data_IF_495122803122
#
_entry.id   IF_495122803122
#
_cell.length_a   1.000
_cell.length_b   1.000
_cell.length_c   1.000
_cell.angle_alpha   90.00
_cell.angle_beta   90.00
_cell.angle_gamma   90.00
#
_symmetry.space_group_name_H-M   'P 1'
#
loop_
_entity.id
_entity.type
_entity.pdbx_description
1 polymer ?
#
# COMPACT_ATOMS: atom_id res chain seq x y z
N UNK A 1 -18.55 -28.97 -26.59
CA UNK A 1 -19.32 -27.46 -26.69
C UNK A 1 -19.52 -27.36 -25.57
N UNK A 2 -20.40 -27.84 -24.35
CA UNK A 2 -20.48 -27.39 -23.35
C UNK A 2 -19.25 -27.59 -22.11
N UNK A 3 -18.80 -28.32 -22.30
CA UNK A 3 -17.38 -28.22 -21.47
C UNK A 3 -16.07 -27.61 -21.74
N UNK A 4 -15.74 -27.65 -23.03
CA UNK A 4 -14.74 -26.32 -23.57
C UNK A 4 -15.26 -24.62 -23.20
N UNK A 5 -16.31 -24.67 -23.53
CA UNK A 5 -16.86 -23.10 -22.73
C UNK A 5 -16.75 -23.13 -21.05
N UNK A 6 -17.12 -24.40 -20.11
CA UNK A 6 -17.04 -24.05 -18.93
C UNK A 6 -15.32 -23.98 -18.57
N UNK A 7 -14.73 -24.58 -19.75
CA UNK A 7 -13.03 -24.46 -18.94
C UNK A 7 -12.21 -23.06 -19.43
N UNK A 8 -13.13 -22.34 -20.76
CA UNK A 8 -12.31 -21.57 -20.91
C UNK A 8 -12.88 -20.17 -19.97
N UNK A 9 -14.31 -20.34 -19.26
CA UNK A 9 -14.80 -19.19 -18.09
C UNK A 9 -13.54 -20.01 -17.13
N UNK A 10 -13.66 -21.28 -16.46
CA UNK A 10 -12.08 -21.19 -15.42
C UNK A 10 -11.20 -20.68 -15.39
N UNK A 11 -10.37 -21.03 -17.07
CA UNK A 11 -8.87 -20.08 -17.35
C UNK A 11 -9.14 -18.69 -17.36
N UNK A 12 -10.43 -18.20 -17.42
CA UNK A 12 -10.67 -16.77 -17.44
C UNK A 12 -10.35 -16.48 -15.47
N UNK A 13 -11.25 -17.32 -15.15
CA UNK A 13 -11.39 -16.87 -13.51
C UNK A 13 -10.04 -16.60 -12.64
N UNK A 14 -8.95 -17.83 -13.07
CA UNK A 14 -7.88 -18.18 -12.27
C UNK A 14 -6.62 -16.75 -13.00
N UNK A 15 -6.97 -16.59 -14.10
CA UNK A 15 -5.82 -15.31 -14.58
C UNK A 15 -5.87 -14.20 -13.99
N UNK A 16 -7.44 -13.52 -12.86
CA UNK A 16 -7.64 -12.70 -12.30
C UNK A 16 -6.83 -12.34 -11.45
N UNK A 17 -6.46 -13.67 -10.34
CA UNK A 17 -5.94 -13.95 -9.00
C UNK A 17 -4.71 -13.56 -9.12
N UNK A 18 -4.23 -13.35 -10.58
CA UNK A 18 -2.46 -13.63 -10.20
C UNK A 18 -1.23 -12.28 -10.07
N UNK A 19 -2.06 -11.66 -9.73
CA UNK A 19 -1.56 -10.13 -9.53
C UNK A 19 -1.64 -9.95 -7.94
N UNK A 20 -1.60 -10.86 -7.17
CA UNK A 20 -1.41 -10.45 -5.54
C UNK A 20 0.51 -11.41 -5.52
N UNK A 21 1.14 -10.66 -5.18
CA UNK A 21 2.49 -11.08 -4.81
C UNK A 21 2.88 -10.17 -3.79
N UNK A 22 3.33 -10.98 -2.62
CA UNK A 22 4.21 -10.56 -1.61
C UNK A 22 5.36 -10.31 -1.78
N UNK A 23 5.96 -8.38 -1.56
CA UNK A 23 7.28 -8.50 -1.93
C UNK A 23 8.06 -7.46 -0.80
N UNK A 24 9.00 -7.48 -0.72
CA UNK A 24 10.18 -7.51 0.32
C UNK A 24 9.41 -5.94 0.21
N UNK A 25 10.15 -5.54 1.38
CA UNK A 25 9.40 -4.36 1.74
C UNK A 25 10.65 -3.05 1.02
N UNK A 26 11.76 -3.64 0.54
CA UNK A 26 12.60 -2.47 -0.33
C UNK A 26 12.41 -2.82 -1.47
N UNK A 27 12.08 -3.83 -1.77
CA UNK A 27 11.50 -3.74 -3.64
C UNK A 27 10.49 -2.75 -3.83
N UNK A 28 9.94 -2.41 -2.92
CA UNK A 28 8.64 -1.82 -2.94
C UNK A 28 9.27 -0.03 -3.49
N UNK A 29 10.57 0.45 -3.38
CA UNK A 29 11.53 1.61 -3.40
C UNK A 29 11.46 2.34 -5.21
N UNK A 30 11.48 0.73 -6.48
CA UNK A 30 11.34 0.78 -7.35
C UNK A 30 10.44 1.58 -8.28
N UNK A 31 9.00 1.31 -7.61
CA UNK A 31 8.12 2.05 -7.88
C UNK A 31 7.34 3.11 -7.17
N UNK A 32 8.11 3.61 -6.44
CA UNK A 32 7.94 4.70 -5.12
C UNK A 32 8.54 6.24 -5.94
N UNK A 33 7.15 7.06 -6.90
CA UNK A 33 7.73 8.64 -7.04
C UNK A 33 7.82 8.94 -5.66
N UNK A 34 8.32 10.10 -6.25
CA UNK A 34 8.84 11.17 -5.37
C UNK A 34 7.24 12.01 -4.65
N UNK A 35 6.44 11.90 -5.65
CA UNK A 35 4.88 12.18 -4.99
C UNK A 35 4.65 11.67 -4.14
N UNK A 36 5.24 9.89 -3.46
CA UNK A 36 4.39 9.02 -2.87
C UNK A 36 5.31 9.22 -1.49
N UNK A 37 6.57 9.77 -1.48
CA UNK A 37 6.53 10.27 0.01
C UNK A 37 5.74 11.13 0.81
N UNK A 38 5.92 10.65 2.30
CA UNK A 38 4.98 11.19 3.18
C UNK A 38 5.65 12.28 3.34
N UNK A 39 6.90 13.02 3.54
CA UNK A 39 7.64 14.24 3.79
C UNK A 39 7.87 14.91 3.10
N UNK A 40 6.95 15.02 1.68
CA UNK A 40 7.64 15.29 0.41
C UNK A 40 6.95 17.37 0.37
N UNK A 41 5.97 17.47 1.91
CA UNK A 41 5.11 18.75 1.77
C UNK A 41 5.06 19.29 3.48
N UNK A 42 6.30 19.93 3.63
CA UNK A 42 6.31 19.92 5.50
C UNK A 42 4.74 20.41 6.02
N UNK A 43 4.23 21.73 5.32
CA UNK A 43 3.02 22.07 5.68
C UNK A 43 2.01 20.71 5.28
N UNK A 44 1.73 19.85 4.93
CA UNK A 44 1.09 19.09 4.66
C UNK A 44 0.91 17.90 6.34
N UNK A 45 2.37 18.15 6.27
CA UNK A 45 3.10 16.79 7.54
C UNK A 45 2.27 17.55 8.92
N UNK A 46 2.46 18.70 8.66
CA UNK A 46 1.95 19.67 10.33
C UNK A 46 0.65 19.57 10.40
N UNK A 47 -0.04 19.34 9.57
CA UNK A 47 -1.44 19.40 9.35
C UNK A 47 -2.02 18.08 9.86
N UNK A 48 -1.54 17.46 8.98
CA UNK A 48 -1.75 15.89 9.02
C UNK A 48 -1.60 15.31 10.62
N UNK A 49 -0.22 15.84 11.14
CA UNK A 49 0.18 15.84 12.58
C UNK A 49 -0.96 16.59 13.45
N UNK A 50 -1.07 17.29 13.27
CA UNK A 50 -2.29 18.25 14.34
C UNK A 50 -3.65 17.74 14.26
N UNK A 51 -3.79 17.19 13.12
CA UNK A 51 -5.21 16.24 12.93
C UNK A 51 -4.95 14.75 13.60
N UNK A 52 -3.87 14.29 13.38
CA UNK A 52 -3.65 12.51 14.30
C UNK A 52 -3.75 12.96 15.98
N UNK A 53 -3.01 14.10 16.28
CA UNK A 53 -2.44 14.25 17.50
C UNK A 53 -4.32 14.74 18.33
N UNK A 54 -5.01 14.96 17.48
CA UNK A 54 -6.39 15.84 18.07
C UNK A 54 -7.50 14.41 18.00
N UNK A 55 -7.31 13.48 17.06
CA UNK A 55 -8.33 12.50 16.90
C UNK A 55 -7.94 10.77 17.46
N UNK A 56 -6.62 11.05 17.27
CA UNK A 56 -6.19 9.47 17.09
C UNK A 56 -4.35 9.44 17.85
N UNK A 57 -4.26 10.65 18.55
CA UNK A 57 -3.20 10.10 20.03
C UNK A 57 -3.21 9.23 21.03
N UNK A 58 -4.23 8.61 21.25
CA UNK A 58 -4.49 7.71 22.28
C UNK A 58 -4.14 6.10 21.59
N UNK A 59 -3.92 6.12 19.99
CA UNK A 59 -2.86 4.97 19.74
C UNK A 59 -1.79 4.76 19.86
N UNK A 60 -1.23 5.96 20.61
CA UNK A 60 0.71 5.95 20.36
C UNK A 60 0.36 6.98 19.41
N UNK A 61 1.35 7.58 19.15
CA UNK A 61 1.99 8.72 18.27
C UNK A 61 3.15 8.13 16.90
N UNK A 62 3.51 9.00 15.94
CA UNK A 62 4.40 8.35 14.90
C UNK A 62 5.81 7.85 15.07
N UNK A 63 6.08 7.22 16.53
CA UNK A 63 7.10 6.78 17.21
C UNK A 63 6.94 5.14 17.50
N UNK A 64 5.67 4.56 17.18
CA UNK A 64 5.50 3.33 16.56
C UNK A 64 5.36 2.58 15.74
N UNK A 65 6.45 2.61 14.76
CA UNK A 65 6.45 2.03 13.64
C UNK A 65 7.42 2.59 12.91
N UNK A 66 8.30 3.15 12.78
CA UNK A 66 9.53 3.31 12.28
C UNK A 66 10.31 2.42 11.59
N UNK A 67 9.56 2.15 10.31
CA UNK A 67 9.91 1.49 9.06
C UNK A 67 11.04 2.56 7.95
N UNK A 68 11.42 3.52 8.38
CA UNK A 68 11.96 4.03 7.94
C UNK A 68 13.67 3.98 7.97
N UNK A 69 14.04 2.72 6.90
CA UNK A 69 15.09 2.28 6.86
C UNK A 69 15.88 3.45 5.96
N UNK A 70 17.14 4.35 6.62
CA UNK A 70 17.72 5.06 5.60
C UNK A 70 18.94 4.00 5.90
#
# INVERSE_FOLDING_TARGET
MRKLLLAVYAAGFVSLMSGCQVVKPWQRGHLADYTMRPERNPQEDMLREHVFFTREAAAGGRGVGGGGCN
#
